data_IF_213543112298
#
_entry.id   IF_213543112298
#
_cell.length_a   1.000
_cell.length_b   1.000
_cell.length_c   1.000
_cell.angle_alpha   90.00
_cell.angle_beta   90.00
_cell.angle_gamma   90.00
#
_symmetry.space_group_name_H-M   'P 1'
#
loop_
_entity.id
_entity.type
_entity.pdbx_description
1 polymer ?
#
# COMPACT_ATOMS: atom_id res chain seq x y z
N UNK A 1 29.08 -23.81 23.74
CA UNK A 1 28.22 -22.18 23.35
C UNK A 1 27.18 -21.68 22.65
N UNK A 2 26.26 -21.68 22.37
CA UNK A 2 25.33 -21.66 21.21
C UNK A 2 25.77 -19.77 20.93
N UNK A 3 25.34 -19.58 19.86
CA UNK A 3 25.52 -18.05 19.52
C UNK A 3 24.07 -18.06 19.56
N UNK A 4 23.55 -17.56 20.40
CA UNK A 4 22.26 -16.50 20.31
C UNK A 4 22.18 -15.67 19.26
N UNK A 5 21.82 -15.76 17.88
CA UNK A 5 22.16 -14.55 16.69
C UNK A 5 20.94 -13.24 17.60
N UNK A 6 21.04 -12.43 17.57
CA UNK A 6 20.20 -11.30 18.30
C UNK A 6 19.39 -11.31 16.59
N UNK A 7 18.27 -11.17 16.79
CA UNK A 7 17.63 -10.58 16.03
C UNK A 7 17.90 -9.58 15.41
N UNK A 8 18.43 -9.16 13.53
CA UNK A 8 18.42 -8.58 12.95
C UNK A 8 17.65 -7.08 12.69
N UNK A 9 18.03 -6.16 13.79
CA UNK A 9 17.20 -5.21 13.59
C UNK A 9 16.56 -4.98 12.17
N UNK A 10 15.24 -4.71 11.91
CA UNK A 10 14.71 -4.14 10.56
C UNK A 10 15.34 -2.71 10.27
N UNK A 11 15.87 -2.94 9.17
CA UNK A 11 15.60 -1.77 8.18
C UNK A 11 14.51 -0.06 8.60
N UNK A 12 15.00 0.98 9.31
CA UNK A 12 14.18 1.79 9.82
C UNK A 12 13.62 2.29 8.42
N UNK A 13 14.25 2.28 7.46
CA UNK A 13 13.47 3.13 5.97
C UNK A 13 12.48 2.07 5.16
N UNK A 14 12.89 0.61 5.56
CA UNK A 14 12.12 -0.32 5.22
C UNK A 14 10.48 -0.37 6.11
N UNK A 15 10.92 0.00 7.03
CA UNK A 15 10.09 0.01 7.98
C UNK A 15 8.68 1.00 8.22
N UNK A 16 9.40 2.07 7.60
CA UNK A 16 8.61 3.49 7.64
C UNK A 16 7.89 3.28 6.08
N UNK A 17 8.71 2.83 4.85
CA UNK A 17 8.04 2.36 3.63
C UNK A 17 6.79 1.47 3.87
N UNK A 18 6.62 0.47 4.38
CA UNK A 18 6.13 -0.53 5.10
C UNK A 18 4.43 0.11 5.52
N UNK A 19 4.94 1.05 6.95
CA UNK A 19 3.94 1.78 7.23
C UNK A 19 3.22 2.69 6.30
N UNK A 20 3.63 3.33 5.04
CA UNK A 20 2.92 4.21 4.10
C UNK A 20 2.19 3.09 3.22
N UNK A 21 2.87 1.88 2.62
CA UNK A 21 2.24 0.79 1.91
C UNK A 21 0.56 0.33 2.76
N UNK A 22 0.91 0.37 3.96
CA UNK A 22 -0.38 -0.26 4.67
C UNK A 22 -1.30 0.95 5.06
N UNK A 23 -0.76 2.53 5.28
CA UNK A 23 -1.44 3.90 5.72
C UNK A 23 -2.37 4.79 5.05
N UNK A 24 -1.03 5.03 3.62
CA UNK A 24 -1.26 6.07 3.43
C UNK A 24 -2.69 5.90 2.10
N UNK A 25 -3.39 6.99 1.72
CA UNK A 25 -4.22 6.90 0.59
C UNK A 25 -3.97 5.97 -0.34
N UNK A 26 -4.37 5.83 -1.34
CA UNK A 26 -3.89 4.81 -2.60
C UNK A 26 -3.61 5.91 -3.76
N UNK A 27 -3.75 6.52 -3.98
CA UNK A 27 -3.65 8.05 -4.83
C UNK A 27 -2.06 9.03 -4.40
N UNK A 28 -2.23 9.27 -3.10
CA UNK A 28 -0.68 9.72 -2.53
C UNK A 28 0.14 8.95 -2.38
N UNK A 29 0.04 7.79 -2.34
CA UNK A 29 0.97 6.56 -1.94
C UNK A 29 1.02 6.20 -4.08
N UNK A 30 0.45 6.65 -4.56
CA UNK A 30 0.81 6.21 -5.94
C UNK A 30 1.58 7.31 -6.25
N UNK A 31 1.07 8.74 -6.17
CA UNK A 31 2.30 10.12 -6.42
C UNK A 31 3.60 9.69 -5.72
N UNK A 32 3.35 9.58 -4.47
CA UNK A 32 4.77 8.96 -4.03
C UNK A 32 5.28 8.04 -4.47
N UNK A 33 5.14 6.81 -5.18
CA UNK A 33 5.77 6.23 -5.75
C UNK A 33 6.14 6.21 -7.23
N UNK A 34 5.49 7.10 -7.51
CA UNK A 34 5.69 7.68 -9.30
C UNK A 34 6.80 8.37 -8.99
N UNK A 35 7.05 10.03 -8.19
CA UNK A 35 8.12 10.71 -7.80
C UNK A 35 8.81 10.05 -7.73
N UNK A 36 9.13 9.04 -6.60
CA UNK A 36 9.92 8.13 -5.82
C UNK A 36 11.02 7.50 -7.18
N UNK A 37 10.26 6.79 -8.16
CA UNK A 37 10.49 6.10 -9.51
C UNK A 37 11.70 6.88 -10.40
N UNK A 38 10.99 8.50 -10.67
CA UNK A 38 11.54 9.45 -11.52
C UNK A 38 13.24 9.51 -10.77
N UNK A 39 13.20 9.55 -9.51
CA UNK A 39 14.38 9.51 -9.09
C UNK A 39 15.60 8.53 -9.05
N UNK A 40 15.30 7.91 -9.72
CA UNK A 40 15.69 6.38 -9.67
C UNK A 40 16.73 6.13 -11.34
N UNK A 41 18.10 5.58 -11.15
CA UNK A 41 18.39 5.21 -12.22
C UNK A 41 17.66 4.17 -12.90
N UNK A 42 17.58 4.06 -14.55
CA UNK A 42 17.51 2.75 -15.05
C UNK A 42 17.55 1.58 -14.61
N UNK A 43 18.74 1.11 -14.07
CA UNK A 43 18.85 0.21 -13.83
C UNK A 43 18.18 -0.38 -11.95
N UNK A 44 17.87 0.43 -11.39
CA UNK A 44 17.52 0.10 -10.38
C UNK A 44 15.44 -0.01 -10.79
N UNK A 45 15.01 0.95 -11.54
CA UNK A 45 13.93 0.96 -12.05
C UNK A 45 13.62 -0.51 -12.98
N UNK A 46 14.92 -0.88 -13.04
CA UNK A 46 14.43 -2.25 -13.88
C UNK A 46 14.48 -3.55 -12.69
N UNK A 47 15.07 -3.41 -11.54
CA UNK A 47 14.95 -4.19 -10.74
C UNK A 47 13.37 -3.76 -9.98
N UNK A 48 13.46 -2.91 -9.75
CA UNK A 48 11.35 -2.45 -9.13
C UNK A 48 10.68 -3.28 -10.29
N UNK A 49 10.88 -2.82 -11.91
CA UNK A 49 10.22 -3.42 -12.41
C UNK A 49 10.11 -5.42 -12.82
N UNK A 50 11.43 -5.84 -12.06
CA UNK A 50 11.22 -7.27 -12.18
C UNK A 50 10.35 -7.98 -10.99
N UNK A 51 10.37 -7.29 -9.76
CA UNK A 51 10.24 -7.51 -8.60
C UNK A 51 8.56 -7.54 -8.50
N UNK A 52 8.37 -6.56 -9.64
CA UNK A 52 6.45 -6.21 -9.54
C UNK A 52 6.14 -7.71 -10.45
N UNK A 53 7.17 -7.74 -11.73
CA UNK A 53 6.65 -8.79 -12.20
C UNK A 53 6.63 -10.45 -11.66
N UNK A 54 7.75 -10.42 -10.60
CA UNK A 54 7.66 -12.01 -10.14
C UNK A 54 7.22 -11.96 -9.20
N UNK A 55 6.75 -10.92 -8.24
CA UNK A 55 6.12 -10.65 -7.13
C UNK A 55 4.37 -10.40 -6.94
N UNK A 56 4.04 -9.38 -7.74
CA UNK A 56 2.35 -9.48 -8.39
C UNK A 56 2.21 -9.71 -9.72
N UNK A 57 3.28 -10.70 -10.70
CA UNK A 57 2.66 -11.70 -11.64
C UNK A 57 2.05 -10.43 -12.87
N UNK A 58 2.34 -9.27 -12.46
CA UNK A 58 1.92 -8.17 -13.83
C UNK A 58 2.75 -7.50 -14.37
N UNK A 59 2.48 -6.43 -15.21
CA UNK A 59 3.85 -5.57 -15.88
C UNK A 59 4.69 -6.47 -16.51
N UNK A 60 4.11 -7.47 -17.30
CA UNK A 60 5.39 -8.34 -18.59
C UNK A 60 5.74 -7.30 -19.12
N UNK A 61 4.57 -6.17 -19.98
CA UNK A 61 5.00 -5.89 -20.99
C UNK A 61 5.72 -4.18 -21.30
N UNK A 62 5.23 -3.77 -19.27
CA UNK A 62 6.27 -2.65 -18.85
C UNK A 62 7.84 -2.66 -19.38
N UNK A 63 8.18 -1.36 -19.65
CA UNK A 63 9.36 -0.62 -19.35
C UNK A 63 10.16 -0.28 -18.14
N UNK A 64 11.21 0.16 -17.88
CA UNK A 64 11.73 0.37 -16.31
C UNK A 64 11.41 2.34 -16.80
N UNK A 65 11.08 2.74 -17.84
CA UNK A 65 10.83 3.75 -18.09
C UNK A 65 9.44 4.16 -17.52
N UNK A 66 8.46 3.56 -17.79
CA UNK A 66 6.94 3.19 -17.56
C UNK A 66 6.57 3.51 -16.20
N UNK A 67 7.43 4.12 -15.16
CA UNK A 67 7.53 4.61 -13.88
C UNK A 67 6.04 5.20 -13.41
N UNK A 68 4.77 5.83 -14.04
CA UNK A 68 3.40 5.97 -13.42
C UNK A 68 2.80 4.42 -13.65
N UNK A 69 3.39 3.91 -14.54
CA UNK A 69 2.40 2.19 -14.37
C UNK A 69 2.95 1.10 -13.41
N UNK A 70 4.20 1.06 -13.29
CA UNK A 70 5.26 0.81 -12.05
C UNK A 70 4.46 1.02 -10.73
N UNK A 71 4.37 2.53 -10.69
CA UNK A 71 3.85 3.01 -9.10
C UNK A 71 2.38 2.49 -8.66
N UNK A 72 1.61 2.60 -10.17
CA UNK A 72 0.27 1.98 -9.63
C UNK A 72 -0.19 0.65 -9.87
N UNK A 73 0.58 -0.48 -9.90
CA UNK A 73 1.19 -1.90 -10.20
C UNK A 73 1.40 -1.92 -8.87
N UNK A 74 2.71 -1.80 -7.88
CA UNK A 74 3.12 -1.73 -6.68
C UNK A 74 2.01 -1.08 -5.70
N UNK A 75 1.40 0.35 -6.18
CA UNK A 75 0.20 0.69 -4.80
C UNK A 75 -0.90 -0.49 -4.82
N UNK A 76 -1.61 -0.65 -5.84
CA UNK A 76 -2.56 -1.50 -6.15
C UNK A 76 -1.80 -2.97 -5.86
N UNK A 77 -1.21 -3.64 -6.13
CA UNK A 77 -0.63 -5.12 -5.65
C UNK A 77 -0.25 -5.30 -4.23
N UNK A 78 0.69 -4.59 -3.45
CA UNK A 78 0.39 -3.91 -1.90
C UNK A 78 -0.56 -4.53 -1.27
N UNK A 79 -1.48 -3.70 -1.80
CA UNK A 79 -2.90 -3.55 -1.17
C UNK A 79 -3.72 -4.99 -1.48
N UNK A 80 -3.46 -5.83 -2.32
CA UNK A 80 -4.43 -6.71 -2.28
C UNK A 80 -3.11 -8.32 -2.05
N UNK A 81 -2.04 -7.95 -2.47
CA UNK A 81 -1.36 -9.05 -1.52
C UNK A 81 -0.26 -8.53 -1.26
N UNK A 82 -0.09 -8.29 0.50
CA UNK A 82 0.65 -7.57 1.26
C UNK A 82 2.02 -8.72 1.18
N UNK A 83 2.97 -7.42 1.47
CA UNK A 83 4.54 -8.23 0.56
C UNK A 83 4.74 -8.81 -0.26
N UNK A 84 3.89 -8.68 -1.42
CA UNK A 84 4.03 -9.48 -2.59
C UNK A 84 5.04 -9.02 -3.10
N UNK A 85 5.29 -7.78 -3.75
CA UNK A 85 5.91 -7.08 -4.17
C UNK A 85 7.62 -6.48 -2.94
N UNK A 86 7.56 -6.66 -2.17
CA UNK A 86 8.57 -6.75 -0.72
C UNK A 86 8.95 -7.47 -0.67
N UNK A 87 8.56 -8.77 -0.88
CA UNK A 87 9.73 -10.17 -0.76
C UNK A 87 10.65 -10.29 -1.94
N UNK A 88 9.72 -10.06 -2.70
CA UNK A 88 10.22 -10.32 -4.45
C UNK A 88 11.26 -9.42 -4.77
N UNK A 89 11.23 -8.08 -4.35
CA UNK A 89 12.05 -6.90 -4.44
C UNK A 89 13.69 -7.34 -3.82
N UNK A 90 14.81 -6.85 -4.67
CA UNK A 90 15.89 -7.24 -4.02
C UNK A 90 16.55 -6.14 -3.13
N UNK A 91 16.75 -6.27 -1.83
CA UNK A 91 16.87 -5.41 -0.96
C UNK A 91 17.73 -4.26 -1.14
N UNK A 92 18.61 -4.21 -2.41
CA UNK A 92 19.30 -2.86 -2.37
C UNK A 92 18.07 -1.96 -3.22
N UNK A 93 17.48 -2.51 -4.19
CA UNK A 93 16.88 -1.53 -4.85
C UNK A 93 15.44 -1.23 -4.07
N UNK A 94 15.16 -2.16 -3.26
CA UNK A 94 14.20 -2.27 -2.46
C UNK A 94 14.18 -0.65 -0.97
N UNK A 95 15.25 -0.56 -0.69
CA UNK A 95 16.08 0.48 -0.27
C UNK A 95 15.98 1.81 -0.46
N UNK A 96 16.76 1.84 -2.07
CA UNK A 96 16.69 2.83 -3.06
C UNK A 96 15.43 3.42 -2.63
N UNK A 97 14.39 2.49 -3.26
CA UNK A 97 12.88 3.00 -4.00
C UNK A 97 12.56 3.71 -2.22
N UNK A 98 12.20 2.99 -1.37
CA UNK A 98 11.95 3.37 0.18
C UNK A 98 12.41 4.45 0.95
N UNK A 99 13.30 4.92 0.37
CA UNK A 99 14.38 6.23 0.56
C UNK A 99 13.49 6.91 -0.20
N UNK A 100 13.29 7.08 -2.00
CA UNK A 100 12.88 7.69 -2.31
C UNK A 100 11.56 8.20 -2.35
N UNK A 101 10.56 7.33 -2.05
CA UNK A 101 9.37 6.99 -1.72
C UNK A 101 8.97 7.94 -0.30
N UNK A 102 9.71 7.71 0.67
CA UNK A 102 9.68 8.62 1.87
C UNK A 102 9.90 10.03 2.12
N UNK A 103 10.98 10.38 1.31
CA UNK A 103 11.30 11.86 1.09
C UNK A 103 10.57 12.26 -0.20
N UNK A 104 9.20 12.00 -1.14
CA UNK A 104 8.90 12.38 -2.05
C UNK A 104 7.74 13.42 -1.21
N UNK A 105 7.39 14.46 -2.14
CA UNK A 105 6.74 15.32 -1.84
C UNK A 105 5.24 14.87 -1.40
N UNK A 106 4.96 14.34 -2.30
CA UNK A 106 3.66 13.76 -1.80
C UNK A 106 3.23 12.21 -0.69
N UNK A 107 4.13 12.38 -0.39
CA UNK A 107 4.54 11.33 1.10
C UNK A 107 4.68 12.42 2.80
N UNK A 108 4.47 13.66 2.40
CA UNK A 108 4.57 14.68 3.22
C UNK A 108 3.02 14.35 4.21
N UNK A 109 2.81 14.54 5.62
CA UNK A 109 2.05 14.40 6.56
C UNK A 109 1.54 12.62 6.14
N UNK A 110 1.98 11.85 5.55
CA UNK A 110 1.54 10.79 5.25
C UNK A 110 1.65 9.46 6.47
N UNK A 111 2.84 9.97 7.80
CA UNK A 111 3.41 9.48 8.74
C UNK A 111 2.71 9.88 9.63
N UNK A 112 1.50 10.47 10.21
CA UNK A 112 0.74 10.46 10.88
C UNK A 112 -0.72 9.12 11.85
N UNK A 113 0.67 8.86 13.07
CA UNK A 113 0.36 7.52 13.50
C UNK A 113 1.51 6.29 13.62
N UNK A 114 2.56 7.10 12.80
CA UNK A 114 3.54 5.91 12.81
C UNK A 114 3.89 5.48 13.86
N UNK A 115 3.88 6.52 15.06
CA UNK A 115 4.69 6.23 16.15
C UNK A 115 3.86 5.04 16.89
N UNK A 116 2.66 4.90 16.60
CA UNK A 116 1.70 3.98 17.78
C UNK A 116 1.73 2.69 16.43
N UNK A 117 2.59 2.59 15.66
CA UNK A 117 2.03 1.33 14.16
C UNK A 117 3.20 -0.02 14.83
N UNK A 118 2.15 -0.96 15.22
CA UNK A 118 2.70 -2.49 15.43
C UNK A 118 3.81 -3.10 14.56
N UNK A 119 3.54 -2.21 13.70
CA UNK A 119 4.76 -2.94 12.30
C UNK A 119 4.42 -4.20 11.61
N UNK A 120 3.03 -4.64 12.44
CA UNK A 120 3.00 -6.44 11.29
C UNK A 120 2.07 -5.54 10.16
N UNK A 121 2.65 -6.46 9.25
CA UNK A 121 1.45 -6.81 7.82
C UNK A 121 0.29 -7.65 8.17
N UNK A 122 -0.76 -7.18 7.40
CA UNK A 122 -2.21 -8.20 7.27
C UNK A 122 -1.85 -9.42 6.58
N UNK A 123 -1.97 -10.45 7.05
CA UNK A 123 -2.17 -11.55 6.18
C UNK A 123 -2.42 -11.63 5.30
N UNK A 124 -1.97 -12.52 4.11
CA UNK A 124 -2.74 -12.48 2.79
C UNK A 124 -4.25 -12.66 2.86
N UNK A 125 -4.92 -12.30 1.73
CA UNK A 125 -6.53 -12.13 1.58
C UNK A 125 -6.42 -13.74 0.86
N UNK A 126 -7.05 -14.82 2.04
CA UNK A 126 -7.24 -16.10 1.29
C UNK A 126 -8.26 -15.69 -0.16
N UNK A 127 -7.77 -15.93 -1.37
CA UNK A 127 -8.18 -16.36 -2.51
C UNK A 127 -8.86 -17.11 -2.65
N UNK A 128 -10.12 -17.20 -1.47
CA UNK A 128 -10.91 -18.79 -1.47
C UNK A 128 -11.29 -19.29 -2.82
N UNK A 129 -10.52 -20.64 -3.11
CA UNK A 129 -11.26 -21.14 -3.94
C UNK A 129 -12.16 -21.20 -4.29
N UNK A 130 -12.87 -20.44 -5.30
CA UNK A 130 -14.31 -20.49 -5.54
C UNK A 130 -14.70 -21.75 -5.69
N UNK A 131 -14.51 -23.35 -5.32
CA UNK A 131 -15.49 -24.31 -5.96
C UNK A 131 -17.17 -24.14 -5.80
N UNK A 132 -17.33 -23.24 -6.92
CA UNK A 132 -18.52 -23.39 -7.74
C UNK A 132 -19.52 -24.85 -6.62
N UNK A 133 -20.11 -24.35 -5.50
CA UNK A 133 -20.60 -25.49 -4.56
C UNK A 133 -21.79 -24.70 -4.36
N UNK A 134 -22.99 -25.48 -4.49
CA UNK A 134 -24.32 -24.15 -3.97
C UNK A 134 -24.89 -24.58 -2.49
N UNK A 135 -25.36 -23.39 -2.02
CA UNK A 135 -25.27 -23.15 -0.84
C UNK A 135 -25.98 -21.92 -0.46
N UNK A 136 -27.29 -21.48 -0.55
CA UNK A 136 -27.97 -21.09 0.13
C UNK A 136 -27.91 -20.82 1.23
N UNK A 137 -27.86 -19.98 2.21
CA UNK A 137 -28.63 -19.81 3.69
C UNK A 137 -27.27 -18.12 3.73
N UNK A 138 -28.84 -17.56 4.01
CA UNK A 138 -28.40 -15.67 4.21
C UNK A 138 -28.65 -15.49 5.76
N UNK A 139 -28.11 -15.56 6.40
CA UNK A 139 -27.85 -15.15 7.76
C UNK A 139 -27.60 -13.43 7.30
N UNK A 140 -28.30 -12.56 7.85
CA UNK A 140 -27.57 -11.26 7.95
C UNK A 140 -27.19 -11.19 9.22
N UNK A 141 -25.84 -10.86 9.54
CA UNK A 141 -25.31 -10.68 10.94
C UNK A 141 -25.30 -9.27 11.45
N UNK A 142 -26.05 -9.06 13.12
CA UNK A 142 -26.59 -7.82 13.09
C UNK A 142 -25.30 -6.20 13.01
N UNK A 143 -24.12 -7.16 13.03
CA UNK A 143 -23.02 -6.13 13.09
C UNK A 143 -22.67 -5.55 12.24
N UNK A 144 -23.35 -5.72 10.81
CA UNK A 144 -23.09 -5.28 9.87
C UNK A 144 -23.94 -4.25 9.56
N UNK A 145 -25.21 -4.48 9.72
CA UNK A 145 -26.20 -3.65 10.04
C UNK A 145 -25.56 -2.70 10.55
N UNK A 146 -25.45 -2.52 12.05
CA UNK A 146 -25.35 -1.30 12.77
C UNK A 146 -23.95 -0.59 12.57
N UNK A 147 -23.54 -1.12 11.36
CA UNK A 147 -21.90 0.04 10.95
C UNK A 147 -22.21 0.83 10.11
N UNK A 148 -23.35 0.21 9.38
CA UNK A 148 -24.20 0.96 8.00
C UNK A 148 -25.15 1.88 8.26
N UNK A 149 -25.42 1.82 9.40
CA UNK A 149 -26.43 2.62 10.14
C UNK A 149 -25.58 4.18 10.83
N UNK A 150 -24.43 3.53 11.53
CA UNK A 150 -23.57 4.82 11.91
C UNK A 150 -22.40 5.63 10.67
N UNK A 151 -22.47 5.27 9.89
CA UNK A 151 -22.31 6.00 8.44
C UNK A 151 -23.00 6.92 7.93
N UNK A 152 -24.30 6.74 7.53
CA UNK A 152 -25.68 7.15 6.97
C UNK A 152 -25.80 8.38 8.08
N UNK A 153 -26.11 8.39 9.19
CA UNK A 153 -26.06 9.50 10.38
C UNK A 153 -25.03 10.21 10.05
N UNK A 154 -23.69 10.37 9.89
CA UNK A 154 -23.08 11.56 9.54
C UNK A 154 -22.70 12.25 8.31
N UNK A 155 -24.09 12.11 7.68
CA UNK A 155 -24.17 13.02 6.22
C UNK A 155 -25.16 13.87 5.82
N UNK A 156 -25.35 14.49 7.08
CA UNK A 156 -27.21 15.26 7.13
C UNK A 156 -26.21 16.78 8.11
N UNK A 157 -25.47 17.41 8.02
CA UNK A 157 -25.38 18.76 7.62
C UNK A 157 -24.51 19.66 7.33
N UNK A 158 -24.63 20.06 5.96
CA UNK A 158 -24.15 21.19 5.13
C UNK A 158 -25.26 21.83 5.09
N UNK A 159 -25.69 23.22 5.81
CA UNK A 159 -25.95 24.29 5.75
C UNK A 159 -25.41 25.14 4.06
N UNK A 160 -26.35 25.28 3.26
CA UNK A 160 -25.52 26.73 2.25
C UNK A 160 -26.08 27.95 2.34
N UNK A 161 -25.36 29.01 2.79
CA UNK A 161 -25.51 30.19 3.47
C UNK A 161 -25.70 30.87 1.77
N UNK A 162 -26.88 30.88 1.38
CA UNK A 162 -27.56 32.07 0.23
C UNK A 162 -26.84 33.19 0.70
N UNK A 163 -26.21 33.91 -0.57
CA UNK A 163 -25.55 35.63 -0.43
C UNK A 163 -27.24 36.55 -0.43
N UNK A 164 -26.79 37.53 -0.14
CA UNK A 164 -27.83 39.03 0.09
C UNK A 164 -27.45 39.97 -0.10
N UNK A 165 -27.63 40.78 -0.49
CA UNK A 165 -26.90 42.28 -0.56
C UNK A 165 -27.45 43.41 -0.03
N UNK A 166 -26.36 44.51 0.14
CA UNK A 166 -26.68 45.41 0.63
C UNK A 166 -25.70 46.60 -0.46
#
# INVERSE_FOLDING_TARGET
MGTIAEPVAEDQTVRQYRFLLRTAPLDALQSAHHEGLDLLDEDKRARILRAVQDGLVAGQRLRPGDTGAIARLVSIGERRNPRGFLDACEPMALGALADAVIHSEAAFGLFAGYAAWDGLDPAPADVGVDHGGDGHSTRPDPAVAEARALANSHSLFVTPWAGGGF
#
